data_IF_500391647470
#
_entry.id   IF_500391647470
#
_cell.length_a   1.000
_cell.length_b   1.000
_cell.length_c   1.000
_cell.angle_alpha   90.00
_cell.angle_beta   90.00
_cell.angle_gamma   90.00
#
_symmetry.space_group_name_H-M   'P 1'
#
loop_
_entity.id
_entity.type
_entity.pdbx_description
1 polymer ?
#
# COMPACT_ATOMS: atom_id res chain seq x y z
N UNK A 1 -25.69 3.73 0.11
CA UNK A 1 -24.18 2.65 0.08
C UNK A 1 -24.89 1.25 0.71
N UNK A 2 -25.19 0.67 1.43
CA UNK A 2 -25.45 -0.53 2.49
C UNK A 2 -26.21 -1.39 1.36
N UNK A 3 -27.70 -0.61 1.05
CA UNK A 3 -28.28 -1.35 0.11
C UNK A 3 -27.73 -1.37 -2.05
N UNK A 4 -26.69 -0.59 -2.23
CA UNK A 4 -26.12 -0.36 -3.40
C UNK A 4 -24.99 -1.62 -3.40
N UNK A 5 -24.60 -1.97 -2.04
CA UNK A 5 -23.99 -3.26 -1.95
C UNK A 5 -24.76 -4.64 -1.33
N UNK A 6 -25.32 -4.48 -0.95
CA UNK A 6 -26.35 -5.57 -1.12
C UNK A 6 -26.73 -6.07 -2.51
N UNK A 7 -27.70 -5.05 -3.07
CA UNK A 7 -27.93 -5.31 -4.18
C UNK A 7 -26.72 -5.63 -5.92
N UNK A 8 -25.91 -5.14 -5.69
CA UNK A 8 -24.74 -5.58 -6.57
C UNK A 8 -24.26 -6.86 -6.04
N UNK A 9 -23.60 -7.33 -4.81
CA UNK A 9 -23.56 -9.12 -4.42
C UNK A 9 -24.74 -9.55 -5.07
N UNK A 10 -25.88 -9.43 -5.29
CA UNK A 10 -26.92 -10.16 -5.42
C UNK A 10 -26.96 -10.24 -7.10
N UNK A 11 -26.69 -9.55 -7.76
CA UNK A 11 -26.55 -9.34 -9.26
C UNK A 11 -25.54 -10.09 -9.62
N UNK A 12 -24.76 -10.16 -9.22
CA UNK A 12 -23.34 -10.53 -9.56
C UNK A 12 -23.21 -11.84 -9.03
N UNK A 13 -23.76 -12.40 -8.14
CA UNK A 13 -23.85 -14.02 -7.39
C UNK A 13 -25.24 -14.28 -8.53
N UNK A 14 -25.78 -13.81 -8.90
CA UNK A 14 -27.06 -14.25 -10.11
C UNK A 14 -26.52 -14.54 -11.09
N UNK A 15 -25.62 -13.51 -11.76
CA UNK A 15 -24.95 -13.19 -13.30
C UNK A 15 -23.84 -14.18 -13.51
N UNK A 16 -22.82 -14.76 -12.36
CA UNK A 16 -21.62 -15.31 -12.08
C UNK A 16 -21.35 -16.58 -11.25
N UNK A 17 -21.30 -17.87 -11.47
CA UNK A 17 -21.25 -18.75 -10.29
C UNK A 17 -20.41 -18.75 -9.97
N UNK A 18 -18.83 -18.46 -10.18
CA UNK A 18 -17.53 -18.49 -9.73
C UNK A 18 -17.54 -16.66 -8.81
N UNK A 19 -18.73 -15.70 -8.24
CA UNK A 19 -18.72 -14.59 -7.53
C UNK A 19 -18.62 -14.97 -6.47
N UNK A 20 -19.32 -16.21 -5.95
CA UNK A 20 -19.38 -16.63 -4.56
C UNK A 20 -18.79 -17.57 -4.45
N UNK A 21 -17.86 -17.85 -5.45
CA UNK A 21 -16.71 -18.80 -4.97
C UNK A 21 -15.73 -18.34 -4.35
N UNK A 22 -15.26 -19.33 -2.84
CA UNK A 22 -14.55 -18.62 -1.49
C UNK A 22 -13.30 -18.44 -2.15
N UNK A 23 -12.50 -18.54 -3.29
CA UNK A 23 -11.16 -17.96 -4.11
C UNK A 23 -11.17 -16.42 -4.67
N UNK A 24 -12.66 -16.43 -4.45
CA UNK A 24 -13.01 -14.84 -5.08
C UNK A 24 -13.24 -13.76 -3.68
N UNK A 25 -14.13 -14.82 -2.91
CA UNK A 25 -14.74 -13.94 -1.98
C UNK A 25 -12.79 -13.39 -1.59
N UNK A 26 -12.09 -14.46 -0.91
CA UNK A 26 -10.88 -14.26 0.00
C UNK A 26 -10.10 -12.92 -1.14
N UNK A 27 -10.00 -13.29 -2.64
CA UNK A 27 -9.30 -12.03 -3.28
C UNK A 27 -10.07 -10.59 -3.16
N UNK A 28 -11.52 -10.58 -3.19
CA UNK A 28 -12.06 -9.17 -2.82
C UNK A 28 -11.62 -8.43 -1.63
N UNK A 29 -11.72 -9.61 -0.03
CA UNK A 29 -11.53 -9.13 0.69
C UNK A 29 -9.97 -8.86 0.87
N UNK A 30 -8.99 -9.56 -0.14
CA UNK A 30 -7.53 -8.92 -0.14
C UNK A 30 -7.40 -7.25 -0.28
N UNK A 31 -7.86 -7.46 -1.41
CA UNK A 31 -8.40 -6.06 -2.06
C UNK A 31 -9.14 -5.06 -1.44
N UNK A 32 -9.94 -5.36 -0.69
CA UNK A 32 -10.54 -4.46 0.16
C UNK A 32 -9.65 -4.38 1.42
N UNK A 33 -9.03 -5.01 2.01
CA UNK A 33 -7.93 -4.65 2.86
C UNK A 33 -6.90 -3.94 2.64
N UNK A 34 -6.49 -4.61 1.61
CA UNK A 34 -4.96 -3.39 1.01
C UNK A 34 -5.85 -1.83 0.84
N UNK A 35 -6.43 -1.48 0.07
CA UNK A 35 -7.39 -0.54 -0.14
C UNK A 35 -7.48 0.53 1.28
N UNK A 36 -8.57 -0.21 1.55
CA UNK A 36 -8.23 0.04 3.43
C UNK A 36 -7.45 0.84 4.22
N UNK A 37 -6.49 0.25 4.44
CA UNK A 37 -4.99 0.68 5.01
C UNK A 37 -4.87 1.94 4.30
N UNK A 38 -4.73 1.93 2.92
CA UNK A 38 -4.07 3.35 2.63
C UNK A 38 -5.11 4.13 2.55
N UNK A 39 -6.26 3.99 2.38
CA UNK A 39 -7.48 5.39 2.74
C UNK A 39 -7.18 5.43 4.19
N UNK A 40 -6.93 5.55 4.86
CA UNK A 40 -6.85 5.44 6.80
C UNK A 40 -5.24 6.54 6.73
N UNK A 41 -4.52 5.90 5.71
CA UNK A 41 -3.30 7.54 5.82
C UNK A 41 -4.22 8.48 5.15
N UNK A 42 -4.98 8.31 4.02
CA UNK A 42 -5.37 9.62 3.04
C UNK A 42 -6.45 10.57 4.03
N UNK A 43 -6.47 9.70 4.69
CA UNK A 43 -8.24 10.30 5.85
C UNK A 43 -7.39 11.22 6.74
N UNK A 44 -6.53 10.63 6.83
CA UNK A 44 -5.39 11.46 8.21
C UNK A 44 -5.02 12.81 7.45
N UNK A 45 -4.46 12.38 6.80
CA UNK A 45 -4.25 13.78 5.93
C UNK A 45 -4.78 14.82 5.26
N UNK A 46 -6.17 14.34 4.69
CA UNK A 46 -7.23 15.15 4.52
C UNK A 46 -7.80 15.77 5.40
N UNK A 47 -8.01 15.35 7.10
CA UNK A 47 -8.77 15.82 8.28
C UNK A 47 -7.65 17.35 8.62
N UNK A 48 -6.66 17.38 8.54
CA UNK A 48 -5.20 18.40 8.60
C UNK A 48 -5.51 19.22 7.67
N UNK A 49 -6.56 19.25 6.62
CA UNK A 49 -6.68 20.19 5.59
C UNK A 49 -5.55 19.91 4.13
N UNK A 50 -4.70 18.58 4.44
CA UNK A 50 -3.84 17.95 3.16
C UNK A 50 -4.38 17.44 2.13
N UNK A 51 -4.50 17.42 1.02
CA UNK A 51 -4.42 16.50 -0.35
C UNK A 51 -3.41 15.71 -0.60
N UNK A 52 -2.95 14.60 -0.32
CA UNK A 52 -1.88 13.49 -0.83
C UNK A 52 -2.42 12.61 -1.83
N UNK A 53 -1.97 12.79 -2.80
CA UNK A 53 -1.89 12.19 -4.09
C UNK A 53 -0.96 11.21 -4.14
N UNK A 54 0.09 11.36 -3.98
CA UNK A 54 1.07 10.63 -4.27
C UNK A 54 1.04 9.33 -3.34
N UNK A 55 0.44 8.73 -2.11
CA UNK A 55 0.05 7.69 -1.27
C UNK A 55 -0.19 6.39 -2.50
N UNK A 56 -0.64 6.31 -3.69
CA UNK A 56 -0.64 5.25 -4.24
C UNK A 56 0.66 4.63 -5.50
N UNK A 57 1.30 5.62 -5.91
CA UNK A 57 2.83 5.50 -6.22
C UNK A 57 3.75 5.15 -5.17
N UNK A 58 3.41 5.78 -3.61
CA UNK A 58 4.51 5.31 -2.32
C UNK A 58 4.26 3.88 -2.24
N UNK A 59 2.88 3.36 -2.39
CA UNK A 59 2.88 2.27 -2.09
C UNK A 59 3.50 0.93 -2.94
N UNK A 60 3.67 1.23 -4.64
CA UNK A 60 3.82 0.86 -5.61
C UNK A 60 5.43 0.76 -5.51
N UNK A 61 5.60 1.89 -4.94
CA UNK A 61 6.96 1.81 -4.72
C UNK A 61 7.75 1.31 -3.06
N UNK A 62 6.48 0.93 -2.43
CA UNK A 62 6.50 -0.04 -1.53
C UNK A 62 7.15 -1.60 -1.64
N UNK A 63 6.19 -1.55 -2.41
CA UNK A 63 5.62 -3.30 -3.11
C UNK A 63 7.12 -3.47 -3.92
N UNK A 64 7.86 -2.18 -4.77
CA UNK A 64 8.77 -2.63 -5.46
C UNK A 64 10.47 -2.74 -4.72
N UNK A 65 10.34 -2.28 -3.62
CA UNK A 65 11.15 -2.04 -2.67
C UNK A 65 11.32 -3.39 -1.93
N UNK A 66 10.65 -3.70 -1.36
CA UNK A 66 10.65 -5.23 -0.59
C UNK A 66 10.65 -5.86 -1.11
N UNK A 67 9.87 -5.98 -2.33
CA UNK A 67 10.03 -7.59 -3.12
C UNK A 67 11.66 -7.25 -3.91
N UNK A 68 12.19 -6.32 -4.45
CA UNK A 68 13.63 -6.23 -4.61
C UNK A 68 14.53 -6.86 -3.79
N UNK A 69 14.50 -6.30 -2.28
CA UNK A 69 15.40 -6.53 -0.99
C UNK A 69 14.73 -7.94 -0.49
N UNK A 70 14.12 -8.93 -0.82
CA UNK A 70 14.06 -10.08 -1.09
C UNK A 70 14.74 -11.12 -1.84
N UNK A 71 14.08 -10.59 -2.93
CA UNK A 71 14.56 -11.39 -4.32
C UNK A 71 15.82 -10.88 -5.23
N UNK A 72 16.10 -9.56 -5.22
CA UNK A 72 18.09 -9.64 -5.45
C UNK A 72 18.80 -9.79 -4.70
N UNK A 73 18.30 -8.88 -3.14
CA UNK A 73 19.57 -8.68 -2.06
C UNK A 73 19.11 -10.00 -0.99
N UNK A 74 18.30 -10.94 -1.04
CA UNK A 74 17.67 -11.64 -0.12
C UNK A 74 18.10 -11.84 1.27
N UNK A 75 18.16 -10.08 1.16
CA UNK A 75 17.63 -10.18 2.83
C UNK A 75 16.08 -10.64 3.75
N UNK A 76 16.64 -10.60 5.20
CA UNK A 76 15.40 -11.41 5.87
C UNK A 76 14.24 -10.44 5.66
N UNK A 77 13.41 -10.57 6.30
CA UNK A 77 12.07 -10.11 6.88
C UNK A 77 11.68 -8.57 7.14
N UNK A 78 12.46 -8.51 8.17
CA UNK A 78 12.67 -7.67 9.17
C UNK A 78 13.11 -6.44 8.72
N UNK A 79 14.44 -6.68 7.75
CA UNK A 79 15.74 -5.75 7.46
C UNK A 79 14.93 -5.02 6.22
N UNK A 80 14.28 -5.97 5.27
CA UNK A 80 13.67 -5.49 4.16
C UNK A 80 12.60 -4.50 4.57
N UNK A 81 11.41 -5.06 5.65
CA UNK A 81 9.93 -4.05 6.27
C UNK A 81 10.78 -2.70 6.52
N UNK A 82 12.19 -2.87 7.35
CA UNK A 82 12.25 -1.68 8.07
C UNK A 82 13.37 -0.72 6.52
N UNK A 83 14.35 -1.05 6.17
CA UNK A 83 14.66 -0.27 4.97
C UNK A 83 13.78 0.43 3.72
N UNK A 84 12.60 -0.69 3.62
CA UNK A 84 11.46 -0.01 2.68
C UNK A 84 10.45 0.92 3.84
N UNK A 85 10.12 0.75 5.02
CA UNK A 85 9.59 1.80 5.47
C UNK A 85 10.22 2.67 5.50
N UNK A 86 11.58 3.26 5.79
CA UNK A 86 12.12 3.98 6.11
C UNK A 86 12.71 4.90 4.79
N UNK A 87 12.33 4.13 3.29
CA UNK A 87 12.79 5.06 1.90
C UNK A 87 11.41 5.81 2.11
N UNK A 88 10.07 4.57 2.20
CA UNK A 88 8.88 5.62 2.22
C UNK A 88 8.75 6.70 2.90
N UNK A 89 9.35 6.45 4.21
CA UNK A 89 8.96 7.84 5.03
C UNK A 89 9.97 8.89 4.69
N UNK A 90 10.74 8.64 3.86
CA UNK A 90 11.63 9.88 3.47
C UNK A 90 11.01 10.19 2.19
N UNK A 91 10.01 9.51 1.66
CA UNK A 91 9.02 10.22 0.45
C UNK A 91 8.02 10.76 1.22
N UNK A 92 7.28 10.42 2.29
CA UNK A 92 6.49 12.00 3.03
C UNK A 92 7.45 12.73 3.26
N UNK A 93 8.02 12.61 4.26
CA UNK A 93 9.15 13.60 4.20
C UNK A 93 9.43 14.98 3.19
N UNK A 94 9.70 14.24 2.00
CA UNK A 94 10.22 15.26 0.61
C UNK A 94 8.67 15.96 0.60
N UNK A 95 7.91 15.49 0.75
CA UNK A 95 6.23 15.78 0.28
C UNK A 95 6.11 16.93 1.39
N UNK A 96 6.44 16.72 2.48
CA UNK A 96 6.08 17.59 3.70
C UNK A 96 7.15 18.69 3.49
N UNK A 97 8.36 18.52 2.94
CA UNK A 97 9.00 19.86 2.46
C UNK A 97 8.76 20.98 1.66
N UNK A 98 8.37 20.18 0.52
CA UNK A 98 7.55 20.96 -0.66
C UNK A 98 6.60 22.23 0.11
N UNK A 99 5.90 21.39 0.63
CA UNK A 99 4.55 21.81 1.30
C UNK A 99 4.78 22.82 2.63
N UNK A 100 5.57 22.53 3.22
CA UNK A 100 5.49 23.04 4.54
C UNK A 100 6.76 23.93 4.55
N UNK A 101 7.81 24.10 3.66
CA UNK A 101 8.87 25.17 3.56
C UNK A 101 8.97 25.50 2.45
N UNK A 102 8.81 25.37 1.11
CA UNK A 102 8.19 25.76 0.00
C UNK A 102 6.87 26.33 -0.21
N UNK A 103 5.91 26.01 0.49
CA UNK A 103 4.67 26.52 0.56
C UNK A 103 3.88 26.35 -1.12
N UNK A 104 4.87 24.96 -1.53
CA UNK A 104 4.09 24.75 -3.18
C UNK A 104 2.78 24.26 -2.40
N UNK A 105 1.59 24.23 -3.08
CA UNK A 105 0.23 23.73 -2.84
C UNK A 105 0.64 22.57 -3.34
N UNK A 106 -0.44 21.64 -1.82
CA UNK A 106 -0.19 20.21 -1.23
C UNK A 106 -0.59 19.40 -2.87
N UNK A 107 -2.22 19.33 -3.49
CA UNK A 107 -2.31 19.10 -4.69
C UNK A 107 -1.50 18.91 -5.66
N UNK A 108 -0.54 20.23 -6.15
CA UNK A 108 0.63 20.47 -7.26
C UNK A 108 1.64 19.14 -6.74
N UNK A 109 2.08 19.60 -5.42
CA UNK A 109 3.31 18.67 -4.30
C UNK A 109 3.29 17.76 -5.14
N UNK A 110 2.25 16.73 -4.31
CA UNK A 110 1.97 15.70 -4.58
C UNK A 110 1.79 14.81 -5.72
N UNK A 111 0.95 15.94 -6.72
CA UNK A 111 0.91 15.08 -7.93
C UNK A 111 2.35 15.12 -8.59
N UNK A 112 3.10 16.16 -8.81
CA UNK A 112 4.31 16.13 -9.36
C UNK A 112 5.27 14.87 -8.64
N UNK A 113 5.04 14.78 -7.49
CA UNK A 113 5.52 13.78 -6.72
C UNK A 113 5.25 12.27 -6.97
N UNK A 114 3.83 12.56 -7.14
CA UNK A 114 3.05 10.96 -7.70
C UNK A 114 3.86 10.90 -9.08
N UNK A 115 3.90 11.69 -10.30
CA UNK A 115 4.87 10.95 -11.38
C UNK A 115 6.23 10.95 -11.21
N UNK A 116 7.06 11.58 -10.09
CA UNK A 116 8.56 11.07 -9.90
C UNK A 116 8.26 9.57 -8.71
N UNK A 117 7.90 9.52 -8.28
CA UNK A 117 7.83 8.44 -7.31
C UNK A 117 7.75 7.06 -8.13
N UNK A 118 6.69 7.24 -9.08
CA UNK A 118 6.02 6.46 -9.92
C UNK A 118 7.16 5.78 -11.20
N UNK A 119 7.85 7.15 -11.65
CA UNK A 119 8.82 7.12 -12.61
C UNK A 119 9.88 5.98 -12.03
N UNK A 120 10.55 6.64 -10.76
CA UNK A 120 11.30 5.66 -10.04
C UNK A 120 11.28 4.16 -9.85
N UNK A 121 10.13 4.07 -9.38
CA UNK A 121 9.83 2.58 -9.27
C UNK A 121 9.82 1.86 -10.23
N UNK A 122 9.12 2.67 -11.53
CA UNK A 122 9.17 1.60 -13.06
C UNK A 122 10.60 1.69 -13.12
N UNK A 123 11.36 2.70 -13.55
CA UNK A 123 12.88 2.58 -13.78
C UNK A 123 13.74 1.25 -13.12
N UNK A 124 12.85 1.05 -11.26
CA UNK A 124 14.00 0.28 -10.34
C UNK A 124 13.55 -1.10 -10.87
N UNK A 125 12.15 -1.64 -11.25
CA UNK A 125 12.05 -2.50 -11.47
C UNK A 125 11.78 -3.08 -13.41
N UNK A 126 12.85 -2.10 -13.91
CA UNK A 126 12.97 -2.54 -15.09
C UNK A 126 11.89 -2.37 -16.28
N UNK A 127 10.22 -1.82 -15.05
CA UNK A 127 9.09 -1.65 -16.22
C UNK A 127 8.05 -2.95 -16.19
N UNK A 128 8.94 -3.98 -15.02
CA UNK A 128 8.05 -5.11 -15.29
C UNK A 128 7.89 -5.50 -13.36
N UNK A 129 7.23 -6.52 -13.12
CA UNK A 129 6.92 -6.83 -11.98
C UNK A 129 7.70 -8.07 -11.39
N UNK A 130 8.51 -7.91 -10.29
CA UNK A 130 9.60 -8.41 -9.71
C UNK A 130 9.17 -9.83 -8.95
N UNK A 131 9.53 -10.67 -9.12
CA UNK A 131 8.97 -12.09 -9.12
C UNK A 131 10.17 -13.23 -8.63
N UNK A 132 9.85 -14.09 -7.90
CA UNK A 132 10.77 -15.05 -7.54
C UNK A 132 11.27 -15.77 -8.73
N UNK A 133 12.68 -16.23 -9.24
CA UNK A 133 13.46 -17.20 -9.95
C UNK A 133 13.56 -16.29 -11.37
N UNK A 134 13.61 -14.88 -11.05
CA UNK A 134 13.13 -14.29 -12.20
C UNK A 134 15.02 -14.16 -12.74
N UNK A 135 15.59 -13.87 -14.34
CA UNK A 135 16.45 -13.78 -14.54
C UNK A 135 17.26 -11.95 -14.18
N UNK A 136 18.23 -11.67 -12.94
CA UNK A 136 18.16 -10.58 -13.23
C UNK A 136 19.18 -9.62 -14.23
N UNK A 137 18.97 -8.16 -14.82
CA UNK A 137 20.04 -7.99 -15.65
C UNK A 137 21.11 -7.82 -15.95
N UNK A 138 21.82 -8.98 -14.57
CA UNK A 138 23.11 -9.74 -15.01
C UNK A 138 23.22 -10.54 -15.72
N UNK A 139 21.93 -11.15 -15.72
CA UNK A 139 21.98 -12.87 -16.41
C UNK A 139 21.89 -14.00 -15.45
N UNK A 140 22.13 -13.64 -13.87
CA UNK A 140 21.58 -14.53 -13.30
C UNK A 140 20.67 -14.48 -12.62
N UNK A 141 20.29 -15.94 -12.35
CA UNK A 141 19.14 -16.30 -11.64
C UNK A 141 18.82 -15.42 -10.17
N UNK A 142 18.16 -14.71 -9.77
CA UNK A 142 17.58 -14.53 -8.40
C UNK A 142 17.81 -15.92 -7.36
N UNK A 143 18.38 -15.47 -6.66
CA UNK A 143 18.73 -16.49 -5.39
C UNK A 143 17.73 -16.23 -4.40
N UNK A 144 17.34 -15.05 -4.46
CA UNK A 144 16.27 -14.76 -3.18
C UNK A 144 14.72 -15.38 -3.33
N UNK A 145 14.58 -15.40 -1.98
CA UNK A 145 12.66 -15.80 -2.25
C UNK A 145 12.05 -14.96 -1.26
N UNK A 146 11.03 -15.32 -1.53
CA UNK A 146 9.88 -14.28 -0.76
C UNK A 146 9.66 -15.38 0.68
N UNK A 147 10.47 -14.94 1.93
CA UNK A 147 10.15 -15.59 3.24
C UNK A 147 8.70 -15.60 3.31
N UNK A 148 8.27 -17.18 4.04
CA UNK A 148 6.77 -17.48 3.83
C UNK A 148 6.08 -16.94 4.96
N UNK A 149 7.16 -16.64 6.07
CA UNK A 149 6.42 -15.58 6.84
C UNK A 149 5.55 -14.34 6.34
N UNK A 150 6.22 -13.33 5.58
CA UNK A 150 6.17 -12.15 4.78
C UNK A 150 4.39 -12.80 4.18
N UNK A 151 4.87 -13.70 3.18
CA UNK A 151 3.53 -14.35 2.19
C UNK A 151 2.38 -14.72 3.12
N UNK A 152 2.56 -14.99 4.39
CA UNK A 152 1.70 -15.49 5.37
C UNK A 152 0.59 -14.38 5.85
N UNK A 153 1.40 -13.15 5.39
CA UNK A 153 1.10 -11.55 6.16
C UNK A 153 -0.11 -11.19 5.11
N UNK A 154 -0.50 -11.67 3.94
CA UNK A 154 -0.66 -10.96 2.89
C UNK A 154 -2.23 -11.46 2.76
N UNK A 155 -1.92 -12.91 3.62
CA UNK A 155 -3.09 -13.91 3.40
C UNK A 155 -4.29 -13.71 4.09
N UNK A 156 -5.51 -14.28 3.80
CA UNK A 156 -7.10 -14.08 4.32
C UNK A 156 -6.77 -15.75 5.89
N UNK A 157 -7.10 -15.43 6.87
CA UNK A 157 -7.11 -14.14 7.27
C UNK A 157 -6.67 -13.07 8.07
N UNK A 158 -5.02 -12.88 7.93
CA UNK A 158 -4.32 -12.46 8.29
C UNK A 158 -4.46 -10.80 8.14
N UNK A 159 -4.37 -10.74 6.96
CA UNK A 159 -4.62 -9.33 5.98
C UNK A 159 -5.87 -8.60 6.69
N UNK A 160 -7.11 -9.71 6.89
CA UNK A 160 -8.61 -8.70 7.41
C UNK A 160 -7.66 -8.48 8.71
N UNK A 161 -7.35 -9.21 9.76
CA UNK A 161 -7.26 -8.87 11.33
C UNK A 161 -6.26 -7.21 11.02
N UNK A 162 -5.22 -7.71 10.23
CA UNK A 162 -4.26 -6.36 10.22
C UNK A 162 -5.23 -4.63 9.51
N UNK A 163 -6.00 -5.29 8.62
CA UNK A 163 -7.04 -4.25 8.94
C UNK A 163 -7.76 -3.65 9.76
N UNK A 164 -8.61 -4.47 10.16
CA UNK A 164 -9.29 -4.10 11.59
C UNK A 164 -8.26 -3.41 12.95
N UNK A 165 -7.41 -3.98 13.02
CA UNK A 165 -6.79 -3.45 13.98
C UNK A 165 -6.07 -2.08 13.37
N UNK A 166 -5.42 -1.95 12.55
CA UNK A 166 -5.00 -0.82 12.23
C UNK A 166 -6.13 0.27 11.56
N UNK A 167 -7.67 0.02 11.41
CA UNK A 167 -8.84 0.67 11.28
C UNK A 167 -8.82 1.02 13.08
N UNK A 168 -9.21 0.11 13.78
CA UNK A 168 -9.51 0.33 15.15
C UNK A 168 -8.15 1.31 15.93
N UNK A 169 -6.92 1.42 15.49
CA UNK A 169 -5.84 1.99 16.44
C UNK A 169 -6.10 3.66 15.82
N UNK A 170 -6.54 3.70 14.47
CA UNK A 170 -6.66 5.27 13.77
C UNK A 170 -7.65 5.33 14.23
N UNK A 171 -9.09 4.87 14.31
CA UNK A 171 -10.36 5.33 14.95
C UNK A 171 -10.00 5.92 16.12
N UNK A 172 -9.83 4.62 17.18
CA UNK A 172 -9.35 5.61 18.36
C UNK A 172 -8.44 6.30 18.40
N UNK A 173 -6.99 6.80 17.76
CA UNK A 173 -6.60 7.94 18.07
C UNK A 173 -7.27 9.17 16.96
N UNK A 174 -8.37 8.90 16.13
CA UNK A 174 -8.80 10.21 15.89
C UNK A 174 -9.39 10.61 16.91
N UNK A 175 -10.78 9.68 17.74
CA UNK A 175 -11.73 9.86 18.27
C UNK A 175 -11.67 10.42 19.69
N UNK A 176 -10.37 9.70 20.15
CA UNK A 176 -10.17 10.05 21.78
C UNK A 176 -9.12 10.68 22.33
N UNK A 177 -7.80 11.00 21.06
CA UNK A 177 -6.65 11.84 21.62
C UNK A 177 -7.26 13.11 21.25
N UNK A 178 -6.33 14.42 21.95
CA UNK A 178 -6.36 15.12 22.00
C UNK A 178 -6.34 15.96 20.91
N UNK A 179 -4.88 15.55 20.07
CA UNK A 179 -4.89 15.62 18.36
C UNK A 179 -5.43 15.16 17.35
N UNK A 180 -6.05 14.03 17.94
CA UNK A 180 -7.57 13.86 17.00
C UNK A 180 -8.61 14.51 16.48
N UNK A 181 -8.76 15.28 17.88
CA UNK A 181 -10.27 16.07 18.12
C UNK A 181 -9.82 17.61 17.90
N UNK A 182 -8.99 18.09 17.52
CA UNK A 182 -8.24 18.88 17.49
C UNK A 182 -7.94 19.40 15.97
N UNK A 183 -7.61 18.37 14.89
CA UNK A 183 -7.64 18.68 13.30
C UNK A 183 -8.80 18.56 12.97
#
# INVERSE_FOLDING_TARGET
>A
MLLTVVLLVAVFGLASDNFLDPFNIINILRSIAIVTVIAIGVSISLTIGGFDLSVGSTASLANALVISLFVWHGLGTTEAILITLALCTLVGLFNAFLIVVLRIPDMLATLASLFVIQGVAMTYSYGGSITENMVLPSGEMAEGTIPAAFGALGQVPTIVIIMLVVTLIAQLALSFTTHGRRM
#
